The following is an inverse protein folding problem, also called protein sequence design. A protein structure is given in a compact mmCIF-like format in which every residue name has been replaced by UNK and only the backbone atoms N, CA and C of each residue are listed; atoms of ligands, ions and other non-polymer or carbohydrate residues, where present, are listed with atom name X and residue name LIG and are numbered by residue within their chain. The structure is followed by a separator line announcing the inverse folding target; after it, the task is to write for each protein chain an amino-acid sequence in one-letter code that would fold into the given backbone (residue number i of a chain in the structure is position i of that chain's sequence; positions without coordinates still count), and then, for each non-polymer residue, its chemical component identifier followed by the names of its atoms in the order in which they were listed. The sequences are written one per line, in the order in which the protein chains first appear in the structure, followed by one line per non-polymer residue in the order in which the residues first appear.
data_IF_548577573132
#
_entry.id   IF_548577573132
#
_cell.length_a   1.000
_cell.length_b   1.000
_cell.length_c   1.000
_cell.angle_alpha   90.00
_cell.angle_beta   90.00
_cell.angle_gamma   90.00
#
_symmetry.space_group_name_H-M   'P 1'
#
loop_
_entity.id
_entity.type
_entity.pdbx_description
1 polymer ?
#
# COMPACT_ATOMS: atom_id res chain seq x y z
N UNK A 1 7.06 -14.11 40.02
CA UNK A 1 6.61 -15.29 39.86
C UNK A 1 7.53 -16.36 40.88
N UNK A 2 8.25 -16.36 40.13
CA UNK A 2 9.73 -17.04 40.41
C UNK A 2 10.38 -16.41 41.74
N UNK A 3 10.89 -15.27 42.05
CA UNK A 3 11.33 -14.86 43.18
C UNK A 3 10.23 -15.55 44.46
N UNK A 4 9.17 -14.86 44.35
CA UNK A 4 7.91 -15.18 45.43
C UNK A 4 7.87 -16.87 45.48
N UNK A 5 8.09 -17.94 44.37
CA UNK A 5 8.37 -19.20 44.90
C UNK A 5 9.67 -19.21 45.35
N UNK A 6 10.85 -19.06 45.22
CA UNK A 6 11.88 -19.39 45.86
C UNK A 6 11.97 -19.10 47.33
N UNK A 7 11.06 -17.45 47.85
CA UNK A 7 10.97 -17.10 48.76
C UNK A 7 10.36 -18.27 50.21
N UNK A 8 9.16 -18.51 49.37
CA UNK A 8 8.24 -19.86 49.82
C UNK A 8 8.78 -21.35 49.71
N UNK A 9 9.91 -21.62 49.91
CA UNK A 9 10.82 -22.36 49.14
C UNK A 9 11.85 -22.64 50.69
N UNK A 10 12.54 -21.16 50.52
CA UNK A 10 12.90 -20.84 51.87
C UNK A 10 12.59 -20.97 53.36
N UNK A 11 11.18 -20.63 53.16
CA UNK A 11 10.60 -20.42 53.98
C UNK A 11 9.95 -22.21 55.24
N UNK A 12 9.34 -22.43 53.88
CA UNK A 12 9.36 -24.16 54.39
C UNK A 12 11.09 -24.86 54.50
N UNK A 13 12.00 -25.06 54.38
CA UNK A 13 13.05 -25.39 54.40
C UNK A 13 13.63 -25.16 55.98
N UNK A 14 13.26 -23.78 56.44
CA UNK A 14 13.56 -23.61 58.03
C UNK A 14 12.84 -24.41 59.01
N UNK A 15 11.86 -24.66 58.87
CA UNK A 15 10.65 -25.33 59.30
C UNK A 15 10.63 -26.76 59.15
N UNK A 16 11.36 -27.49 58.51
CA UNK A 16 11.97 -29.05 57.76
C UNK A 16 12.93 -29.69 58.02
N UNK A 17 12.84 -30.89 58.33
CA UNK A 17 13.72 -31.71 57.99
C UNK A 17 14.42 -31.78 56.65
N UNK A 18 15.92 -31.13 56.59
CA UNK A 18 16.33 -30.80 55.23
C UNK A 18 16.81 -32.26 54.40
N UNK A 19 16.17 -33.22 55.24
CA UNK A 19 16.57 -34.57 54.49
C UNK A 19 15.44 -35.46 54.41
N UNK A 20 14.40 -34.98 54.74
CA UNK A 20 13.13 -35.69 54.83
C UNK A 20 12.51 -35.47 52.88
N UNK A 21 12.02 -36.80 52.47
CA UNK A 21 12.26 -36.61 51.39
C UNK A 21 10.62 -35.62 50.97
N UNK A 22 9.92 -35.26 51.63
CA UNK A 22 8.90 -34.22 51.39
C UNK A 22 9.67 -33.06 50.87
N UNK A 23 10.83 -32.54 51.59
CA UNK A 23 11.52 -31.22 51.27
C UNK A 23 12.78 -31.34 50.20
N UNK A 24 12.75 -32.73 50.02
CA UNK A 24 13.92 -33.06 48.80
C UNK A 24 12.41 -32.61 47.12
N UNK A 25 11.45 -33.60 47.74
CA UNK A 25 10.47 -33.16 46.42
C UNK A 25 10.07 -31.61 46.06
N UNK A 26 9.89 -31.33 47.16
CA UNK A 26 9.43 -29.79 47.34
C UNK A 26 10.35 -28.82 46.18
N UNK A 27 11.68 -29.22 46.54
CA UNK A 27 12.64 -28.51 45.88
C UNK A 27 12.62 -28.44 44.72
N UNK A 28 12.90 -29.92 44.64
CA UNK A 28 12.64 -30.16 42.92
C UNK A 28 11.34 -29.75 42.30
N UNK A 29 10.31 -29.66 43.00
CA UNK A 29 9.24 -28.85 41.75
C UNK A 29 9.61 -27.21 42.01
N UNK A 30 9.60 -27.17 42.83
CA UNK A 30 10.27 -25.62 42.73
C UNK A 30 11.44 -25.27 42.25
N UNK A 31 12.22 -26.00 41.68
CA UNK A 31 13.46 -26.06 40.86
C UNK A 31 12.97 -25.99 39.21
N UNK A 32 11.74 -26.93 39.10
CA UNK A 32 11.03 -26.92 37.67
C UNK A 32 10.38 -25.71 37.57
N UNK A 33 9.26 -25.10 38.83
CA UNK A 33 8.38 -24.27 38.38
C UNK A 33 9.36 -22.93 37.70
N UNK A 34 10.89 -22.64 38.46
CA UNK A 34 11.25 -22.04 38.14
C UNK A 34 11.67 -21.77 36.35
N UNK A 35 12.41 -23.23 36.52
CA UNK A 35 12.84 -23.46 35.06
C UNK A 35 11.73 -23.41 33.63
N UNK A 36 10.16 -23.47 33.85
CA UNK A 36 9.11 -23.26 33.51
C UNK A 36 8.81 -21.73 33.45
N UNK A 37 9.26 -20.82 34.58
CA UNK A 37 8.81 -19.70 34.23
C UNK A 37 10.22 -18.55 33.10
N UNK A 38 11.10 -19.31 33.43
CA UNK A 38 12.24 -18.69 32.86
C UNK A 38 12.11 -19.31 31.15
N UNK A 39 11.66 -19.98 30.92
CA UNK A 39 11.32 -20.69 29.54
C UNK A 39 10.66 -19.98 29.42
N UNK A 40 9.84 -19.53 30.27
CA UNK A 40 8.38 -18.84 29.32
C UNK A 40 8.56 -17.86 29.17
N UNK A 41 9.53 -16.40 29.93
CA UNK A 41 9.98 -15.48 29.90
C UNK A 41 10.44 -15.51 28.13
N UNK A 42 11.30 -16.73 28.70
CA UNK A 42 12.25 -16.38 27.16
C UNK A 42 11.31 -16.50 25.85
N UNK A 43 10.38 -17.26 25.94
CA UNK A 43 9.85 -17.80 24.88
C UNK A 43 9.07 -16.50 24.92
N UNK A 44 8.41 -16.06 25.33
CA UNK A 44 7.62 -14.31 25.28
C UNK A 44 8.34 -13.30 25.13
N UNK A 45 9.90 -13.15 25.06
CA UNK A 45 10.58 -12.32 25.00
C UNK A 45 11.07 -12.78 23.50
N UNK A 46 11.23 -14.07 23.38
CA UNK A 46 11.57 -14.30 21.39
C UNK A 46 10.03 -13.99 20.82
N UNK A 47 8.86 -14.14 20.72
CA UNK A 47 8.06 -13.95 20.37
C UNK A 47 7.91 -11.83 20.05
N UNK A 48 8.00 -11.71 20.99
CA UNK A 48 7.85 -10.31 20.97
C UNK A 48 9.21 -9.11 19.73
N UNK A 49 10.59 -10.28 19.76
CA UNK A 49 11.31 -10.01 18.78
C UNK A 49 10.94 -10.10 17.53
N UNK A 50 10.64 -11.41 17.47
CA UNK A 50 9.99 -11.91 16.13
C UNK A 50 9.01 -11.48 15.52
N UNK A 51 8.31 -10.62 16.22
CA UNK A 51 6.93 -9.66 15.79
C UNK A 51 7.23 -8.47 15.33
N UNK A 52 8.85 -7.96 16.11
CA UNK A 52 8.90 -6.35 15.80
C UNK A 52 10.05 -6.80 14.51
N UNK A 53 10.94 -8.09 14.05
CA UNK A 53 11.38 -8.08 12.93
C UNK A 53 10.37 -8.22 11.80
N UNK A 54 9.11 -9.24 12.07
CA UNK A 54 8.39 -9.43 10.78
C UNK A 54 8.06 -8.02 10.61
N UNK A 55 7.12 -7.23 11.51
CA UNK A 55 6.96 -5.92 11.42
C UNK A 55 7.87 -4.77 10.54
N UNK A 56 8.99 -4.80 10.85
CA UNK A 56 10.03 -3.88 10.34
C UNK A 56 9.72 -4.62 8.74
N UNK A 57 10.47 -5.88 8.61
CA UNK A 57 10.43 -6.16 7.00
C UNK A 57 8.88 -6.14 6.22
N UNK A 58 7.97 -5.99 6.83
CA UNK A 58 7.20 -5.93 6.05
C UNK A 58 6.51 -4.45 5.34
N UNK A 59 6.92 -3.38 6.56
CA UNK A 59 7.45 -2.08 6.45
C UNK A 59 8.04 -1.76 5.33
N UNK A 60 9.42 -2.36 5.05
CA UNK A 60 10.35 -2.25 4.26
C UNK A 60 9.66 -2.32 2.80
N UNK A 61 9.26 -3.91 2.43
CA UNK A 61 8.44 -4.21 1.29
C UNK A 61 7.07 -2.90 0.94
N UNK A 62 6.79 -2.90 1.80
CA UNK A 62 5.38 -1.96 1.50
C UNK A 62 5.94 -0.69 0.87
N UNK A 63 6.83 0.07 1.64
CA UNK A 63 7.48 1.31 1.02
C UNK A 63 8.00 1.06 -0.38
N UNK A 64 8.63 0.00 -0.25
CA UNK A 64 9.30 -0.42 -1.68
C UNK A 64 8.57 -0.41 -2.67
N UNK A 65 7.34 -0.68 -2.15
CA UNK A 65 6.00 -0.56 -3.73
C UNK A 65 5.52 0.22 -3.40
N UNK A 66 5.24 1.46 -2.62
CA UNK A 66 4.79 2.96 -2.95
C UNK A 66 5.65 3.94 -3.52
N UNK A 67 6.78 3.29 -2.98
CA UNK A 67 7.82 4.36 -3.81
C UNK A 67 7.69 4.33 -4.86
N UNK A 68 8.17 3.03 -5.60
CA UNK A 68 7.55 2.60 -6.88
C UNK A 68 6.74 3.49 -7.86
N UNK A 69 5.28 3.01 -7.19
CA UNK A 69 4.08 4.24 -7.54
C UNK A 69 3.74 5.39 -8.17
N UNK A 70 4.78 5.49 -6.40
CA UNK A 70 4.95 7.63 -6.51
C UNK A 70 5.90 7.96 -8.19
N UNK A 71 7.35 6.53 -8.14
CA UNK A 71 7.97 7.37 -9.14
C UNK A 71 7.09 7.21 -10.03
N UNK A 72 6.67 6.43 -10.60
CA UNK A 72 5.43 5.56 -11.81
C UNK A 72 4.70 6.98 -12.05
N UNK A 73 3.97 7.12 -11.00
CA UNK A 73 3.09 8.07 -11.26
C UNK A 73 3.41 9.51 -11.62
N UNK A 74 5.01 10.01 -10.97
CA UNK A 74 5.41 11.11 -10.90
C UNK A 74 5.97 11.36 -12.46
N UNK A 75 6.59 10.34 -13.10
CA UNK A 75 7.20 9.79 -14.44
C UNK A 75 5.75 10.49 -15.15
N UNK A 76 4.32 9.65 -15.26
CA UNK A 76 3.65 9.91 -16.35
C UNK A 76 2.97 11.65 -16.23
N UNK A 77 3.42 11.82 -15.49
CA UNK A 77 2.74 13.33 -14.89
C UNK A 77 3.88 14.44 -15.80
N UNK A 78 4.74 13.89 -15.63
CA UNK A 78 6.09 14.59 -16.56
C UNK A 78 5.85 14.30 -17.55
N UNK A 79 5.65 13.14 -18.17
CA UNK A 79 5.43 13.07 -19.70
C UNK A 79 4.31 13.92 -20.28
N UNK A 80 3.39 13.68 -19.37
CA UNK A 80 2.12 14.49 -19.67
C UNK A 80 2.33 16.34 -19.68
N UNK A 81 2.83 16.71 -19.08
CA UNK A 81 2.96 17.84 -18.94
C UNK A 81 4.19 18.49 -20.57
N UNK A 82 4.86 17.40 -20.95
CA UNK A 82 5.68 17.58 -22.29
C UNK A 82 4.54 17.51 -23.10
N UNK A 83 4.31 16.51 -23.16
CA UNK A 83 3.04 16.22 -24.30
C UNK A 83 2.16 17.71 -24.64
N UNK A 84 1.53 18.07 -23.05
CA UNK A 84 0.55 19.79 -23.24
C UNK A 84 1.82 20.54 -23.91
N UNK A 85 2.72 21.09 -23.63
CA UNK A 85 3.85 21.46 -24.51
C UNK A 85 4.26 21.58 -25.65
N UNK A 86 4.32 20.32 -26.46
CA UNK A 86 4.36 20.02 -27.70
C UNK A 86 3.02 20.66 -28.23
N UNK A 87 1.83 20.24 -27.62
CA UNK A 87 0.75 20.60 -28.39
C UNK A 87 0.56 22.37 -28.54
N UNK A 88 0.81 22.83 -27.44
CA UNK A 88 0.87 23.89 -27.26
C UNK A 88 1.43 24.63 -28.29
N UNK A 89 2.86 24.29 -29.04
CA UNK A 89 4.03 24.64 -29.53
C UNK A 89 3.10 24.54 -31.01
N UNK A 90 2.91 22.90 -31.14
CA UNK A 90 2.49 23.20 -32.61
C UNK A 90 1.27 23.82 -32.72
N UNK A 91 0.06 23.97 -32.15
CA UNK A 91 -0.80 24.82 -32.25
C UNK A 91 -0.41 26.11 -32.63
N UNK A 92 0.26 27.02 -31.97
CA UNK A 92 0.68 28.16 -32.06
C UNK A 92 1.63 28.36 -33.48
N UNK A 93 2.36 27.46 -34.33
CA UNK A 93 2.88 27.09 -35.39
C UNK A 93 1.62 26.74 -36.15
N UNK A 94 0.64 26.19 -36.39
CA UNK A 94 -0.46 26.46 -37.04
C UNK A 94 -1.03 27.69 -37.13
N UNK A 95 -1.21 28.35 -36.15
CA UNK A 95 -2.02 29.20 -36.21
C UNK A 95 -1.05 30.62 -36.58
N UNK A 96 0.07 30.66 -36.80
CA UNK A 96 1.09 31.31 -37.01
C UNK A 96 1.08 31.38 -38.80
N UNK A 97 0.91 29.92 -38.86
CA UNK A 97 0.88 29.55 -40.90
C UNK A 97 -0.15 29.94 -41.52
N UNK A 98 -1.28 30.38 -40.96
CA UNK A 98 -2.79 30.54 -41.56
C UNK A 98 -3.28 31.85 -40.89
N UNK A 99 -2.76 32.42 -40.19
CA UNK A 99 -2.89 33.97 -39.79
C UNK A 99 -2.23 34.76 -41.11
N UNK A 100 -0.80 34.29 -41.43
CA UNK A 100 0.07 34.62 -42.34
C UNK A 100 -0.44 34.16 -43.79
N UNK A 101 -1.31 33.65 -44.11
CA UNK A 101 -1.92 33.58 -45.50
C UNK A 101 -2.99 34.30 -45.46
N UNK A 102 -3.94 34.20 -44.50
CA UNK A 102 -4.94 35.52 -44.65
C UNK A 102 -4.51 36.57 -44.76
N UNK A 103 -3.58 37.76 -44.83
CA UNK A 103 -2.84 38.36 -45.11
C UNK A 103 -2.31 38.74 -46.22
N UNK A 104 -2.75 37.55 -46.77
CA UNK A 104 -1.87 37.31 -48.28
C UNK A 104 -3.22 37.57 -49.41
N UNK A 105 -4.63 37.74 -48.61
CA UNK A 105 -5.68 37.57 -49.45
C UNK A 105 -6.42 39.22 -49.94
N UNK A 106 -6.10 40.04 -49.63
CA UNK A 106 -6.53 41.45 -49.78
C UNK A 106 -6.21 41.94 -50.74
N UNK A 107 -6.69 41.67 -51.99
CA UNK A 107 -7.28 42.27 -53.23
C UNK A 107 -8.48 41.78 -53.84
N UNK A 108 -9.32 42.73 -52.97
CA UNK A 108 -10.77 43.10 -54.16
C UNK A 108 -11.57 41.57 -55.22
N UNK A 109 -13.12 41.52 -54.23
CA UNK A 109 -13.36 40.91 -55.21
C UNK A 109 -14.97 40.31 -54.60
N UNK A 110 -15.75 41.25 -54.61
CA UNK A 110 -17.69 40.79 -54.34
C UNK A 110 -17.73 39.65 -53.41
N UNK A 111 -19.17 40.27 -52.91
CA UNK A 111 -20.26 39.53 -52.45
C UNK A 111 -20.81 38.20 -52.73
N UNK A 112 -20.60 37.10 -52.35
CA UNK A 112 -21.97 36.54 -52.63
C UNK A 112 -22.04 35.38 -51.59
N UNK A 113 -23.12 35.04 -50.86
CA UNK A 113 -24.21 34.75 -49.49
C UNK A 113 -23.85 33.06 -50.01
N UNK A 114 -24.01 32.75 -49.05
CA UNK A 114 -24.22 31.08 -48.69
C UNK A 114 -23.44 29.90 -47.79
N UNK A 115 -23.93 29.06 -46.96
CA UNK A 115 -23.06 28.46 -46.37
C UNK A 115 -23.59 27.75 -44.87
N UNK A 116 -25.20 27.29 -44.97
CA UNK A 116 -25.24 26.67 -43.69
C UNK A 116 -24.46 25.80 -42.56
N UNK A 117 -24.79 26.03 -41.35
CA UNK A 117 -24.11 24.99 -40.07
C UNK A 117 -25.13 23.73 -40.34
N UNK A 118 -24.58 22.93 -40.77
CA UNK A 118 -25.24 21.39 -40.91
C UNK A 118 -24.29 20.46 -39.66
N UNK A 119 -25.21 20.31 -38.41
CA UNK A 119 -24.86 19.76 -37.69
C UNK A 119 -25.91 18.75 -37.27
N UNK A 120 -24.67 17.35 -37.59
CA UNK A 120 -25.23 15.98 -38.35
C UNK A 120 -24.99 15.34 -36.64
N UNK A 121 -26.39 15.03 -35.99
CA UNK A 121 -26.88 14.36 -34.82
C UNK A 121 -26.63 13.18 -35.05
N UNK A 122 -25.50 12.01 -35.81
CA UNK A 122 -25.41 10.63 -35.43
C UNK A 122 -26.21 10.34 -34.24
N UNK A 123 -27.34 10.07 -33.97
CA UNK A 123 -27.96 8.92 -33.36
C UNK A 123 -28.45 7.79 -34.13
N UNK A 124 -27.85 6.34 -33.59
CA UNK A 124 -27.91 4.97 -33.92
C UNK A 124 -28.04 4.66 -32.77
N UNK A 125 -29.58 3.89 -33.54
CA UNK A 125 -30.41 2.86 -32.28
C UNK A 125 -30.55 1.84 -33.23
N UNK A 126 -29.75 0.30 -33.06
CA UNK A 126 -29.79 -0.55 -33.50
C UNK A 126 -29.24 -1.90 -32.13
N UNK A 127 -29.43 -2.23 -31.57
CA UNK A 127 -30.83 -3.18 -31.53
C UNK A 127 -30.88 -4.51 -30.59
N UNK A 128 -32.05 -4.54 -29.37
CA UNK A 128 -31.58 -5.91 -28.93
C UNK A 128 -31.05 -6.84 -29.38
N UNK A 129 -30.69 -8.04 -28.44
CA UNK A 129 -31.24 -8.65 -26.94
C UNK A 129 -30.79 -9.75 -26.60
N UNK A 130 -30.83 -10.15 -25.48
CA UNK A 130 -30.71 -11.93 -25.23
C UNK A 130 -29.48 -11.95 -24.37
N UNK A 131 -29.99 -11.96 -22.92
CA UNK A 131 -30.01 -12.75 -21.69
C UNK A 131 -28.92 -13.24 -21.08
N UNK A 132 -28.94 -12.88 -19.68
CA UNK A 132 -28.79 -14.26 -18.33
C UNK A 132 -27.07 -14.42 -17.88
N UNK A 133 -27.02 -14.81 -16.49
CA UNK A 133 -26.40 -15.35 -15.44
C UNK A 133 -25.02 -14.65 -15.59
N UNK A 134 -24.98 -14.01 -14.55
CA UNK A 134 -23.81 -14.60 -13.45
C UNK A 134 -24.50 -15.46 -12.32
N UNK A 135 -23.58 -16.21 -11.30
CA UNK A 135 -21.85 -16.45 -10.79
C UNK A 135 -22.42 -18.29 -10.87
N UNK A 136 -20.98 -18.61 -10.84
CA UNK A 136 -19.89 -19.32 -9.52
C UNK A 136 -18.95 -20.61 -10.24
N UNK A 137 -17.92 -20.66 -9.61
CA UNK A 137 -17.08 -21.71 -9.64
C UNK A 137 -15.98 -20.95 -8.91
#
# INVERSE_FOLDING_TARGET
VASSTAQLLVACKVKADPDSDSTKRLQNAGNAVKKATDNLVRAAQQAIQQEEERSLVLNKRMVGGIAQEINARSEVLRIEKELEEARGRLTAIRQAKYKNREGYSDTDGEADQSGGYESFSSSTTLGKSVTRSSPRG
#
